data_IF_284148369810
#
_entry.id   IF_284148369810
#
_cell.length_a   1.000
_cell.length_b   1.000
_cell.length_c   1.000
_cell.angle_alpha   90.00
_cell.angle_beta   90.00
_cell.angle_gamma   90.00
#
_symmetry.space_group_name_H-M   'P 1'
#
loop_
_entity.id
_entity.type
_entity.pdbx_description
1 polymer ?
#
# COMPACT_ATOMS: atom_id res chain seq x y z
N UNK A 1 126.09 -69.64 -31.16
CA UNK A 1 124.73 -69.32 -32.05
C UNK A 1 123.59 -69.40 -30.80
N UNK A 2 123.46 -69.19 -29.67
CA UNK A 2 122.68 -69.51 -28.81
C UNK A 2 121.81 -68.29 -28.24
N UNK A 3 122.14 -67.23 -28.27
CA UNK A 3 121.42 -65.83 -28.11
C UNK A 3 120.53 -64.39 -29.01
N UNK A 4 120.71 -65.63 -30.61
CA UNK A 4 119.69 -64.63 -31.66
C UNK A 4 118.48 -65.17 -31.01
N UNK A 5 118.86 -66.38 -31.17
CA UNK A 5 116.96 -67.08 -30.85
C UNK A 5 116.25 -67.02 -29.66
N UNK A 6 116.96 -66.68 -28.91
CA UNK A 6 116.71 -65.68 -27.56
C UNK A 6 115.80 -64.22 -27.68
N UNK A 7 116.72 -63.35 -28.33
CA UNK A 7 115.72 -62.66 -28.83
C UNK A 7 115.04 -62.14 -29.72
N UNK A 8 114.75 -63.20 -30.49
CA UNK A 8 113.72 -63.33 -31.42
C UNK A 8 112.26 -63.39 -30.61
N UNK A 9 112.50 -64.67 -30.12
CA UNK A 9 111.36 -65.07 -28.83
C UNK A 9 110.87 -63.79 -28.01
N UNK A 10 111.89 -63.05 -27.50
CA UNK A 10 111.39 -62.11 -26.61
C UNK A 10 111.18 -60.97 -27.21
N UNK A 11 111.23 -60.70 -28.67
CA UNK A 11 110.57 -59.73 -29.32
C UNK A 11 109.20 -59.42 -29.97
N UNK A 12 109.14 -61.30 -30.50
CA UNK A 12 108.17 -61.87 -30.76
C UNK A 12 106.75 -61.83 -29.38
N UNK A 13 107.36 -62.34 -28.01
CA UNK A 13 106.33 -62.26 -27.08
C UNK A 13 106.04 -60.38 -26.81
N UNK A 14 107.01 -59.22 -27.34
CA UNK A 14 106.63 -58.26 -26.60
C UNK A 14 105.64 -57.64 -27.55
N UNK A 15 105.77 -57.77 -29.34
CA UNK A 15 105.01 -57.61 -30.16
C UNK A 15 103.35 -58.01 -29.86
N UNK A 16 103.42 -59.64 -29.78
CA UNK A 16 101.94 -60.14 -29.51
C UNK A 16 101.94 -59.50 -27.97
N UNK A 17 101.89 -59.23 -26.88
CA UNK A 17 101.75 -58.17 -26.00
C UNK A 17 101.11 -56.99 -26.08
N UNK A 18 101.62 -56.44 -26.86
CA UNK A 18 101.45 -54.93 -27.84
C UNK A 18 100.03 -54.83 -28.55
N UNK A 19 100.42 -56.13 -29.55
CA UNK A 19 98.66 -55.90 -30.32
C UNK A 19 97.90 -56.62 -29.65
N UNK A 20 98.26 -57.58 -29.07
CA UNK A 20 96.52 -57.65 -27.59
C UNK A 20 96.18 -56.63 -26.90
N UNK A 21 97.52 -56.20 -25.65
CA UNK A 21 97.06 -54.37 -25.33
C UNK A 21 96.31 -53.88 -26.03
N UNK A 22 96.51 -53.25 -27.86
CA UNK A 22 96.60 -52.27 -28.63
C UNK A 22 94.98 -52.91 -28.82
N UNK A 23 94.75 -54.32 -29.23
CA UNK A 23 93.07 -54.85 -29.20
C UNK A 23 92.55 -54.26 -28.35
N UNK A 24 92.78 -54.93 -26.88
CA UNK A 24 91.75 -55.02 -25.59
C UNK A 24 91.66 -53.28 -25.28
N UNK A 25 92.41 -52.59 -25.49
CA UNK A 25 92.45 -50.78 -25.58
C UNK A 25 91.23 -50.51 -26.75
N UNK A 26 91.79 -50.81 -27.50
CA UNK A 26 90.42 -50.34 -28.64
C UNK A 26 89.19 -51.07 -28.18
N UNK A 27 88.87 -52.29 -28.45
CA UNK A 27 87.51 -52.74 -27.67
C UNK A 27 86.95 -51.96 -26.73
N UNK A 28 87.70 -52.26 -25.44
CA UNK A 28 87.47 -51.27 -24.35
C UNK A 28 86.77 -49.74 -24.54
N UNK A 29 87.81 -49.29 -25.10
CA UNK A 29 87.33 -47.65 -25.62
C UNK A 29 86.01 -47.64 -26.61
N UNK A 30 86.33 -48.71 -27.43
CA UNK A 30 84.95 -48.38 -28.15
C UNK A 30 83.75 -49.14 -28.03
N UNK A 31 83.86 -50.14 -26.88
CA UNK A 31 82.26 -50.50 -25.55
C UNK A 31 82.32 -49.48 -24.98
N UNK A 32 82.87 -48.88 -24.70
CA UNK A 32 82.49 -47.63 -23.34
C UNK A 32 82.06 -46.91 -24.25
N UNK A 33 82.92 -46.38 -24.95
CA UNK A 33 81.97 -44.91 -25.75
C UNK A 33 81.00 -45.14 -26.40
N UNK A 34 80.94 -46.55 -27.07
CA UNK A 34 79.30 -46.97 -27.22
C UNK A 34 78.23 -47.06 -25.83
N UNK A 35 78.69 -47.94 -25.33
CA UNK A 35 77.97 -48.16 -23.90
C UNK A 35 77.69 -46.51 -23.44
N UNK A 36 78.36 -45.16 -23.08
CA UNK A 36 78.06 -44.43 -22.41
C UNK A 36 77.32 -43.46 -23.22
N UNK A 37 77.51 -43.33 -24.83
CA UNK A 37 76.95 -42.18 -25.41
C UNK A 37 75.55 -42.80 -25.89
N UNK A 38 75.42 -43.98 -25.80
CA UNK A 38 73.77 -44.84 -26.09
C UNK A 38 72.94 -44.93 -24.54
N UNK A 39 73.98 -44.81 -23.51
CA UNK A 39 73.18 -44.79 -22.56
C UNK A 39 72.63 -42.91 -21.46
N UNK A 40 73.67 -42.53 -22.09
CA UNK A 40 73.59 -41.01 -21.92
C UNK A 40 72.48 -41.00 -22.36
N UNK A 41 72.67 -40.88 -24.35
CA UNK A 41 71.16 -40.50 -24.49
C UNK A 41 70.09 -40.86 -24.59
N UNK A 42 69.74 -42.03 -24.21
CA UNK A 42 68.52 -42.57 -23.96
C UNK A 42 68.40 -42.28 -22.32
N UNK A 43 69.23 -41.76 -21.94
CA UNK A 43 68.96 -41.56 -20.12
C UNK A 43 68.22 -40.39 -20.28
N UNK A 44 69.35 -39.64 -20.76
CA UNK A 44 68.57 -38.68 -21.25
C UNK A 44 67.55 -37.55 -21.88
N UNK A 45 67.17 -38.69 -23.25
CA UNK A 45 66.01 -38.56 -23.88
C UNK A 45 64.38 -38.88 -22.74
N UNK A 46 64.70 -40.47 -22.07
CA UNK A 46 63.57 -40.49 -21.51
C UNK A 46 63.40 -39.61 -20.01
N UNK A 47 64.52 -39.40 -19.13
CA UNK A 47 64.62 -38.31 -17.97
C UNK A 47 64.13 -36.82 -18.43
N UNK A 48 64.56 -36.46 -19.89
CA UNK A 48 64.09 -35.18 -19.96
C UNK A 48 63.06 -35.16 -20.52
N UNK A 49 62.58 -36.06 -21.19
CA UNK A 49 60.93 -35.96 -22.14
C UNK A 49 59.88 -36.35 -21.25
N UNK A 50 59.70 -37.18 -20.25
CA UNK A 50 58.88 -37.82 -19.21
C UNK A 50 58.89 -36.88 -18.02
N UNK A 51 60.29 -36.50 -17.51
CA UNK A 51 60.32 -35.77 -16.24
C UNK A 51 59.72 -34.17 -16.64
N UNK A 52 60.10 -33.54 -18.31
CA UNK A 52 59.60 -32.23 -18.69
C UNK A 52 58.38 -32.66 -19.03
N UNK A 53 57.69 -33.39 -19.75
CA UNK A 53 56.15 -33.52 -20.33
C UNK A 53 55.08 -33.85 -18.76
N UNK A 54 55.69 -34.99 -17.83
CA UNK A 54 54.97 -35.02 -17.11
C UNK A 54 55.00 -34.34 -15.95
N UNK A 55 55.87 -33.10 -15.72
CA UNK A 55 55.90 -32.11 -14.90
C UNK A 55 55.37 -30.74 -15.30
N UNK A 56 55.70 -30.76 -16.68
CA UNK A 56 54.57 -29.36 -17.18
C UNK A 56 53.46 -29.88 -17.23
N UNK A 57 52.97 -30.98 -17.65
CA UNK A 57 51.48 -31.14 -17.80
C UNK A 57 50.96 -30.93 -16.50
N UNK A 58 51.45 -31.91 -15.62
CA UNK A 58 50.92 -32.01 -14.15
C UNK A 58 50.75 -30.62 -13.76
N UNK A 59 52.25 -29.89 -13.68
CA UNK A 59 52.09 -28.49 -12.99
C UNK A 59 51.10 -27.68 -13.48
N UNK A 60 51.14 -27.41 -14.79
CA UNK A 60 50.37 -26.54 -15.64
C UNK A 60 48.88 -26.59 -15.44
N UNK A 61 48.44 -28.11 -15.83
CA UNK A 61 46.88 -28.12 -15.43
C UNK A 61 46.38 -28.29 -14.28
N UNK A 62 47.20 -28.98 -13.16
CA UNK A 62 46.65 -28.46 -11.64
C UNK A 62 46.98 -26.99 -11.53
N UNK A 63 47.72 -25.89 -11.89
CA UNK A 63 48.10 -24.64 -11.74
C UNK A 63 46.56 -23.63 -12.28
N UNK A 64 46.86 -24.26 -13.74
CA UNK A 64 45.80 -23.31 -14.63
C UNK A 64 44.48 -24.06 -14.58
N UNK A 65 43.74 -25.46 -14.20
CA UNK A 65 42.77 -26.06 -13.77
C UNK A 65 42.03 -25.11 -12.70
N UNK A 66 43.07 -25.19 -11.32
CA UNK A 66 42.89 -25.03 -10.03
C UNK A 66 42.39 -23.82 -9.91
N UNK A 67 43.55 -23.13 -10.26
CA UNK A 67 43.82 -21.55 -10.44
C UNK A 67 42.58 -20.66 -10.99
N UNK A 68 41.90 -21.29 -12.49
CA UNK A 68 41.28 -20.73 -13.10
C UNK A 68 39.33 -21.14 -12.54
N UNK A 69 39.62 -22.93 -12.25
CA UNK A 69 38.09 -22.95 -11.70
C UNK A 69 37.89 -22.81 -10.29
N UNK A 70 39.02 -22.49 -9.71
CA UNK A 70 38.56 -21.99 -8.35
C UNK A 70 38.76 -20.91 -8.26
N UNK A 71 39.68 -20.24 -8.71
CA UNK A 71 39.71 -18.78 -8.23
C UNK A 71 38.92 -18.17 -9.09
N UNK A 72 38.34 -18.17 -10.28
CA UNK A 72 37.95 -17.09 -11.36
C UNK A 72 36.45 -17.14 -10.61
N UNK A 73 35.85 -18.94 -10.51
CA UNK A 73 34.86 -19.23 -10.59
C UNK A 73 34.14 -18.98 -9.18
N UNK A 74 35.29 -19.30 -8.06
CA UNK A 74 34.26 -18.41 -6.56
C UNK A 74 34.83 -17.28 -6.43
N UNK A 75 35.47 -16.19 -7.24
CA UNK A 75 35.70 -14.87 -7.00
C UNK A 75 34.76 -14.06 -7.58
N UNK A 76 34.73 -14.95 -8.87
CA UNK A 76 33.22 -14.31 -10.07
C UNK A 76 32.27 -14.74 -9.15
N UNK A 77 31.79 -15.64 -8.75
CA UNK A 77 30.22 -15.89 -7.61
C UNK A 77 30.52 -15.13 -6.49
N UNK A 78 30.88 -15.24 -6.02
CA UNK A 78 31.51 -14.52 -4.43
C UNK A 78 30.95 -12.97 -4.69
N UNK A 79 31.89 -12.67 -6.00
CA UNK A 79 31.76 -10.98 -5.88
C UNK A 79 30.75 -10.20 -7.03
N UNK A 80 29.84 -11.43 -7.54
CA UNK A 80 28.64 -11.24 -8.35
C UNK A 80 27.96 -11.51 -7.70
N UNK A 81 27.16 -12.14 -6.68
CA UNK A 81 26.35 -12.62 -5.75
C UNK A 81 26.68 -11.77 -4.45
N UNK A 82 27.23 -10.96 -4.23
CA UNK A 82 27.57 -9.99 -3.48
C UNK A 82 27.21 -8.61 -3.99
N UNK A 83 27.85 -8.40 -5.18
CA UNK A 83 27.71 -6.74 -5.80
C UNK A 83 26.52 -7.16 -6.18
N UNK A 84 25.51 -7.95 -6.97
CA UNK A 84 23.98 -8.03 -6.95
C UNK A 84 23.35 -7.78 -6.00
N UNK A 85 23.43 -9.13 -5.08
CA UNK A 85 22.29 -8.67 -4.48
C UNK A 85 22.37 -7.91 -3.07
N UNK A 86 23.53 -7.38 -2.74
CA UNK A 86 23.45 -6.11 -2.18
C UNK A 86 22.98 -4.80 -2.94
N UNK A 87 23.59 -4.75 -3.90
CA UNK A 87 23.17 -3.27 -4.41
C UNK A 87 22.04 -3.42 -5.58
N UNK A 88 21.33 -4.61 -5.63
CA UNK A 88 20.02 -4.72 -6.73
C UNK A 88 19.37 -4.45 -5.48
N UNK A 89 19.20 -5.65 -4.43
CA UNK A 89 18.09 -5.34 -3.16
C UNK A 89 18.15 -4.15 -2.21
N UNK A 90 19.12 -3.76 -2.21
CA UNK A 90 19.49 -2.11 -1.61
C UNK A 90 18.57 -1.40 -1.98
N UNK A 91 18.93 -1.33 -3.21
CA UNK A 91 18.15 -0.44 -4.71
C UNK A 91 16.86 -0.48 -5.04
N UNK A 92 16.77 -1.64 -4.54
CA UNK A 92 15.41 -1.87 -4.91
C UNK A 92 14.39 -1.24 -4.12
N UNK A 93 15.02 -2.17 -2.70
CA UNK A 93 13.98 -2.02 -1.61
C UNK A 93 13.96 -0.79 -1.06
N UNK A 94 14.89 0.17 -1.05
CA UNK A 94 15.15 1.26 -0.88
C UNK A 94 14.25 2.40 -1.96
N UNK A 95 14.44 2.33 -3.17
CA UNK A 95 13.97 2.88 -4.06
C UNK A 95 12.93 2.51 -4.25
N UNK A 96 12.47 1.61 -4.52
CA UNK A 96 10.99 1.01 -4.90
C UNK A 96 10.11 1.75 -3.06
N UNK A 97 10.63 1.10 -2.32
CA UNK A 97 10.00 2.02 -0.66
C UNK A 97 9.61 3.33 -0.96
N UNK A 98 10.87 4.14 -0.97
CA UNK A 98 10.81 5.31 -0.95
C UNK A 98 9.67 6.18 -2.22
N UNK A 99 10.06 5.15 -2.97
CA UNK A 99 9.25 5.98 -4.74
C UNK A 99 7.83 5.50 -4.56
N UNK A 100 7.38 4.42 -3.69
CA UNK A 100 6.24 4.18 -3.82
C UNK A 100 5.28 4.40 -2.49
N UNK A 101 6.19 4.44 -1.51
CA UNK A 101 5.83 4.81 -0.24
C UNK A 101 5.18 6.66 0.15
N UNK A 102 6.32 7.14 -0.90
CA UNK A 102 6.53 8.99 -0.93
C UNK A 102 5.29 9.28 -2.53
N UNK A 103 5.38 8.89 -3.06
CA UNK A 103 4.38 9.03 -4.36
C UNK A 103 2.75 8.24 -4.60
N UNK A 104 2.99 7.17 -3.62
CA UNK A 104 1.82 6.70 -3.56
C UNK A 104 1.21 7.24 -2.01
N UNK A 105 1.38 7.61 -1.32
CA UNK A 105 0.81 8.10 -0.04
C UNK A 105 0.55 9.56 -0.14
N UNK A 106 1.84 10.83 -1.01
CA UNK A 106 1.14 11.88 -1.23
C UNK A 106 0.24 12.10 -2.28
N UNK A 107 0.40 11.17 -3.48
CA UNK A 107 -0.54 10.97 -4.64
C UNK A 107 -1.99 10.76 -4.56
N UNK A 108 -2.22 9.38 -3.80
CA UNK A 108 -3.26 9.13 -2.96
C UNK A 108 -3.86 10.36 -1.82
N UNK A 109 -3.53 10.38 -0.91
CA UNK A 109 -3.89 11.11 0.22
C UNK A 109 -3.78 12.14 -0.40
N UNK A 110 -3.16 13.20 -1.26
CA UNK A 110 -3.42 14.41 -1.29
C UNK A 110 -4.36 14.63 -2.30
N UNK A 111 -4.39 14.04 -3.23
CA UNK A 111 -5.26 13.80 -4.70
C UNK A 111 -6.81 13.00 -3.98
N UNK A 112 -6.41 12.20 -3.54
CA UNK A 112 -8.04 11.81 -2.64
C UNK A 112 -8.52 12.63 -1.74
N UNK A 113 -7.55 13.16 -1.03
CA UNK A 113 -8.44 14.11 0.03
C UNK A 113 -8.80 15.80 -0.47
N UNK A 114 -8.07 15.98 -1.78
CA UNK A 114 -8.47 17.36 -2.10
C UNK A 114 -9.46 17.05 -3.66
N UNK A 115 -9.47 15.58 -4.09
CA UNK A 115 -10.15 15.76 -4.92
C UNK A 115 -11.75 14.87 -4.40
N UNK A 116 -11.55 14.34 -3.17
CA UNK A 116 -12.84 14.38 -2.31
C UNK A 116 -13.21 15.39 -1.76
N UNK A 117 -12.35 16.18 -1.18
CA UNK A 117 -13.00 17.55 -0.23
C UNK A 117 -13.44 18.23 -1.11
N UNK A 118 -12.66 18.69 -2.38
CA UNK A 118 -13.34 19.89 -3.21
C UNK A 118 -13.98 19.68 -4.00
N UNK A 119 -13.64 18.08 -4.68
CA UNK A 119 -15.09 17.71 -5.69
C UNK A 119 -16.44 16.85 -5.21
N UNK A 120 -16.50 16.32 -4.13
CA UNK A 120 -17.35 16.00 -3.69
C UNK A 120 -18.56 17.20 -2.48
N UNK A 121 -17.35 18.27 -1.68
CA UNK A 121 -18.22 19.46 -1.81
C UNK A 121 -18.95 20.23 -2.84
N UNK A 122 -17.53 20.81 -3.61
CA UNK A 122 -18.40 21.49 -4.55
C UNK A 122 -19.06 20.64 -5.69
N UNK A 123 -19.38 19.45 -5.56
CA UNK A 123 -19.95 18.88 -6.52
C UNK A 123 -21.89 18.84 -5.88
N UNK A 124 -21.67 18.19 -4.49
CA UNK A 124 -22.79 18.74 -3.86
C UNK A 124 -23.01 19.92 -3.36
N UNK A 125 -22.36 21.02 -2.93
CA UNK A 125 -22.96 22.39 -3.16
C UNK A 125 -23.45 23.02 -4.53
N UNK A 126 -22.33 22.62 -5.19
CA UNK A 126 -22.90 23.24 -6.89
C UNK A 126 -23.80 22.24 -7.35
N UNK A 127 -23.68 20.80 -7.51
CA UNK A 127 -24.83 20.07 -8.05
C UNK A 127 -25.62 20.05 -7.36
N UNK A 128 -25.68 19.47 -6.52
CA UNK A 128 -27.49 19.65 -5.22
C UNK A 128 -27.63 21.17 -5.79
N UNK A 129 -26.69 21.85 -5.10
CA UNK A 129 -27.98 23.90 -4.70
C UNK A 129 -27.78 24.31 -6.18
N UNK A 130 -26.94 24.09 -7.37
CA UNK A 130 -27.59 25.11 -8.35
C UNK A 130 -28.20 23.91 -9.50
N UNK A 131 -27.70 22.41 -9.22
CA UNK A 131 -28.70 21.52 -10.09
C UNK A 131 -29.64 21.27 -9.85
N UNK A 132 -29.84 20.80 -8.38
CA UNK A 132 -31.46 20.81 -7.87
C UNK A 132 -32.05 21.92 -7.92
N UNK A 133 -31.84 22.89 -7.33
CA UNK A 133 -32.33 24.48 -7.28
C UNK A 133 -32.90 24.72 -8.32
N UNK A 134 -31.34 24.65 -9.67
CA UNK A 134 -32.30 24.83 -10.81
C UNK A 134 -32.95 24.39 -11.67
N UNK A 135 -32.95 22.98 -11.53
CA UNK A 135 -33.78 22.30 -12.39
C UNK A 135 -35.47 21.99 -11.60
N UNK A 136 -35.34 22.70 -10.37
CA UNK A 136 -36.40 22.55 -9.60
C UNK A 136 -37.24 24.03 -10.10
N UNK A 137 -36.50 24.73 -10.14
CA UNK A 137 -36.57 26.62 -10.84
C UNK A 137 -37.42 26.17 -11.78
N UNK A 138 -36.70 25.62 -13.10
CA UNK A 138 -37.31 25.23 -14.53
C UNK A 138 -37.95 24.00 -14.71
N UNK A 139 -38.40 23.38 -13.84
CA UNK A 139 -39.23 22.33 -13.59
C UNK A 139 -40.88 22.64 -13.12
N UNK A 140 -40.66 23.46 -12.44
CA UNK A 140 -41.46 24.04 -11.07
C UNK A 140 -42.53 25.38 -11.41
N UNK A 141 -41.88 25.86 -12.55
CA UNK A 141 -42.28 27.09 -12.74
C UNK A 141 -41.65 28.25 -11.43
N UNK A 142 -42.12 29.54 -11.41
CA UNK A 142 -41.99 31.07 -10.28
C UNK A 142 -43.10 30.58 -8.90
N UNK A 143 -42.45 29.72 -7.72
CA UNK A 143 -42.79 29.34 -6.76
C UNK A 143 -42.15 28.74 -5.84
N UNK A 144 -42.01 28.69 -4.79
CA UNK A 144 -41.01 27.98 -3.59
C UNK A 144 -41.43 26.69 -3.58
N UNK A 145 -40.14 25.89 -3.94
CA UNK A 145 -40.05 24.70 -3.42
C UNK A 145 -40.58 24.14 -1.51
N UNK A 146 -41.36 24.22 -1.62
CA UNK A 146 -41.78 23.47 -0.28
C UNK A 146 -41.31 22.56 -0.21
N UNK A 147 -40.61 21.26 0.73
CA UNK A 147 -40.84 20.29 0.90
C UNK A 147 -40.55 19.58 2.53
N UNK A 148 -41.13 18.23 2.33
CA UNK A 148 -40.29 17.69 3.88
C UNK A 148 -39.12 17.78 4.26
N UNK A 149 -38.94 18.00 5.57
CA UNK A 149 -37.44 17.92 5.82
C UNK A 149 -36.84 17.18 6.59
N UNK A 150 -35.75 17.04 6.95
CA UNK A 150 -34.90 15.33 7.77
C UNK A 150 -35.63 16.15 9.14
N UNK A 151 -35.33 14.68 10.59
CA UNK A 151 -35.34 15.25 11.90
C UNK A 151 -34.63 16.17 12.32
N UNK A 152 -32.87 15.85 12.02
CA UNK A 152 -31.96 16.79 12.17
C UNK A 152 -32.18 18.61 11.51
N UNK A 153 -33.08 18.67 10.21
CA UNK A 153 -33.39 19.85 9.49
C UNK A 153 -34.04 20.41 10.78
N UNK A 154 -35.20 19.93 11.47
CA UNK A 154 -36.18 20.32 12.01
C UNK A 154 -35.54 20.74 13.52
N UNK A 155 -34.78 19.97 13.90
CA UNK A 155 -33.66 20.42 15.13
C UNK A 155 -33.18 21.70 15.33
N UNK A 156 -32.72 21.60 13.57
CA UNK A 156 -31.33 22.90 13.48
C UNK A 156 -32.54 24.03 13.21
N UNK A 157 -34.01 23.63 12.52
CA UNK A 157 -34.73 25.02 12.81
C UNK A 157 -35.38 25.26 13.57
N UNK A 158 -35.53 24.97 14.75
CA UNK A 158 -36.20 24.88 16.22
C UNK A 158 -35.22 26.21 17.20
N UNK A 159 -33.27 25.92 16.55
CA UNK A 159 -32.53 26.83 16.95
C UNK A 159 -32.51 27.85 16.85
N UNK A 160 -33.23 28.24 15.52
CA UNK A 160 -33.32 29.32 14.78
C UNK A 160 -34.14 30.30 14.73
N UNK A 161 -35.46 29.90 14.74
CA UNK A 161 -37.34 30.30 15.02
C UNK A 161 -36.71 31.16 16.28
N UNK A 162 -37.66 31.72 16.39
CA UNK A 162 -37.65 32.73 17.55
C UNK A 162 -39.52 32.85 17.80
N UNK A 163 -40.51 32.26 17.04
CA UNK A 163 -41.70 32.51 17.68
C UNK A 163 -41.99 31.68 18.86
N UNK A 164 -41.70 31.04 19.88
CA UNK A 164 -41.39 30.73 21.10
C UNK A 164 -40.95 31.99 22.68
N UNK A 165 -40.74 33.47 21.30
CA UNK A 165 -39.83 34.40 22.42
C UNK A 165 -41.09 35.46 22.17
N UNK A 166 -41.88 35.18 21.36
CA UNK A 166 -43.20 35.86 21.60
C UNK A 166 -43.88 35.93 22.75
N UNK A 167 -44.79 36.77 22.95
CA UNK A 167 -45.28 36.84 24.59
C UNK A 167 -46.97 36.52 24.30
N UNK A 168 -47.79 35.24 25.30
CA UNK A 168 -48.93 34.67 24.90
C UNK A 168 -50.08 36.11 25.32
N UNK A 169 -50.79 36.60 24.54
CA UNK A 169 -52.19 37.23 24.76
C UNK A 169 -53.27 37.16 24.29
N UNK A 170 -54.32 36.39 25.30
CA UNK A 170 -55.53 36.08 24.85
C UNK A 170 -56.65 36.78 24.01
N UNK A 171 -56.09 38.60 23.81
CA UNK A 171 -56.90 39.24 22.81
C UNK A 171 -56.12 39.17 21.80
N UNK A 172 -55.20 38.96 21.04
CA UNK A 172 -54.26 39.52 19.95
C UNK A 172 -52.88 38.63 19.73
N UNK A 173 -52.55 37.63 20.46
CA UNK A 173 -51.67 36.82 19.98
C UNK A 173 -52.24 35.12 20.98
N UNK A 174 -53.01 34.25 20.32
CA UNK A 174 -53.20 32.98 21.09
C UNK A 174 -52.35 31.86 20.37
N UNK A 175 -52.76 30.32 20.62
CA UNK A 175 -51.97 29.98 20.37
C UNK A 175 -51.68 29.34 18.93
N UNK A 176 -53.39 30.34 18.49
CA UNK A 176 -53.19 29.72 16.42
C UNK A 176 -52.39 31.14 15.69
N UNK A 177 -52.17 31.91 16.34
CA UNK A 177 -51.20 32.79 15.89
C UNK A 177 -49.38 32.31 16.01
N UNK A 178 -49.15 31.81 17.08
CA UNK A 178 -47.60 30.97 17.68
C UNK A 178 -47.39 29.95 16.29
N UNK A 179 -48.51 28.99 16.09
CA UNK A 179 -48.74 28.53 14.73
C UNK A 179 -48.48 28.47 13.36
N UNK A 180 -49.48 29.59 13.42
CA UNK A 180 -49.32 30.28 12.31
C UNK A 180 -48.07 30.95 11.72
N UNK A 181 -47.28 31.62 12.54
CA UNK A 181 -45.92 32.33 12.56
C UNK A 181 -44.58 31.41 12.21
N UNK A 182 -44.96 30.36 13.02
CA UNK A 182 -43.86 29.64 12.92
C UNK A 182 -44.22 28.86 11.38
N UNK A 183 -45.41 28.09 11.30
CA UNK A 183 -45.59 27.76 10.04
C UNK A 183 -45.01 28.61 8.88
N UNK A 184 -45.40 29.83 9.12
CA UNK A 184 -44.64 30.93 7.98
C UNK A 184 -43.12 31.07 8.37
N UNK A 185 -42.87 30.88 9.21
CA UNK A 185 -41.26 31.03 8.97
C UNK A 185 -40.51 29.56 8.49
N UNK A 186 -40.86 28.04 8.67
CA UNK A 186 -40.62 26.98 7.83
C UNK A 186 -40.99 26.84 6.73
N UNK A 187 -42.12 27.93 6.16
CA UNK A 187 -42.27 28.11 4.81
C UNK A 187 -41.27 28.77 4.14
N UNK A 188 -40.97 29.73 4.41
CA UNK A 188 -39.78 30.82 4.25
C UNK A 188 -37.99 30.33 4.33
N UNK A 189 -38.18 29.12 5.11
CA UNK A 189 -37.09 27.89 5.28
C UNK A 189 -37.01 27.41 4.16
N UNK A 190 -38.25 27.02 3.66
CA UNK A 190 -38.33 25.85 2.42
C UNK A 190 -39.13 25.01 2.67
N UNK A 191 -39.63 24.42 3.95
CA UNK A 191 -40.24 23.25 4.89
C UNK A 191 -41.66 23.06 4.56
N UNK A 192 -42.55 22.20 4.25
CA UNK A 192 -43.36 21.74 4.65
C UNK A 192 -43.61 21.65 5.78
N UNK A 193 -44.48 22.33 6.71
CA UNK A 193 -45.22 22.18 8.13
C UNK A 193 -46.31 22.53 8.21
N UNK A 194 -46.69 21.52 8.80
CA UNK A 194 -48.54 20.78 9.00
C UNK A 194 -48.95 22.26 10.04
N UNK A 195 -50.45 22.60 9.89
CA UNK A 195 -50.85 23.63 11.22
C UNK A 195 -51.87 22.24 11.67
N UNK A 196 -51.80 22.23 13.25
CA UNK A 196 -52.51 21.03 13.71
C UNK A 196 -53.31 21.65 14.56
N UNK A 197 -54.54 21.11 14.56
CA UNK A 197 -55.56 21.52 15.61
C UNK A 197 -56.18 20.35 16.44
N UNK A 198 -55.83 20.51 17.84
CA UNK A 198 -55.81 19.44 18.80
C UNK A 198 -57.32 19.87 19.25
N UNK A 199 -58.40 19.25 19.26
CA UNK A 199 -59.43 19.77 20.14
C UNK A 199 -59.57 19.00 21.92
N UNK A 200 -60.30 19.74 22.06
CA UNK A 200 -60.39 18.72 24.04
C UNK A 200 -62.02 19.03 24.24
N UNK A 201 -62.75 18.66 25.07
CA UNK A 201 -64.24 18.99 25.14
C UNK A 201 -64.69 20.20 24.86
N UNK A 202 -63.42 21.37 25.74
CA UNK A 202 -64.44 22.83 25.68
C UNK A 202 -63.89 23.35 25.13
N UNK A 203 -62.40 23.17 24.34
CA UNK A 203 -61.73 24.58 24.09
C UNK A 203 -60.97 23.25 23.18
N UNK A 204 -60.27 24.13 21.73
CA UNK A 204 -59.20 23.87 21.10
C UNK A 204 -57.89 24.58 20.96
N UNK A 205 -56.73 24.02 21.02
CA UNK A 205 -55.05 24.32 21.10
C UNK A 205 -54.33 24.32 19.53
N UNK A 206 -54.03 25.07 19.09
CA UNK A 206 -53.18 24.97 17.56
C UNK A 206 -51.57 24.67 18.41
N UNK A 207 -50.94 23.60 17.83
CA UNK A 207 -49.32 23.23 16.89
C UNK A 207 -49.36 23.06 15.82
N UNK A 208 -48.51 22.86 15.56
CA UNK A 208 -47.42 22.63 14.44
C UNK A 208 -47.07 20.99 14.00
N UNK A 209 -46.84 20.57 13.04
CA UNK A 209 -45.89 19.10 12.50
C UNK A 209 -45.11 19.47 11.30
N UNK A 210 -44.39 18.23 11.56
CA UNK A 210 -43.73 18.52 10.05
C UNK A 210 -43.33 16.62 10.37
N UNK A 211 -43.79 16.23 8.82
CA UNK A 211 -42.85 14.88 8.23
C UNK A 211 -41.90 14.64 7.81
N UNK A 212 -41.33 14.27 8.39
CA UNK A 212 -39.96 14.08 8.53
C UNK A 212 -39.34 12.81 7.68
N UNK A 213 -38.88 12.77 6.70
CA UNK A 213 -38.14 12.20 6.00
C UNK A 213 -37.52 10.76 6.19
N UNK A 214 -37.25 11.12 7.27
CA UNK A 214 -36.51 10.01 8.24
C UNK A 214 -37.11 9.41 9.54
N UNK A 215 -37.99 9.89 10.31
CA UNK A 215 -38.66 10.42 11.44
C UNK A 215 -39.65 9.69 11.63
N UNK A 216 -40.39 9.93 10.35
CA UNK A 216 -42.35 10.19 10.53
C UNK A 216 -42.63 11.39 10.68
N UNK A 217 -43.47 11.56 11.16
CA UNK A 217 -45.06 12.74 11.85
C UNK A 217 -44.18 12.81 12.96
N UNK A 218 -43.55 14.34 13.63
CA UNK A 218 -43.49 14.69 14.63
C UNK A 218 -44.61 16.10 14.94
N UNK A 219 -44.89 16.32 16.22
CA UNK A 219 -45.93 17.39 16.24
C UNK A 219 -44.93 18.55 17.45
N UNK A 220 -44.92 19.62 17.06
CA UNK A 220 -44.40 20.57 17.84
C UNK A 220 -44.91 21.82 18.53
N UNK A 221 -44.82 22.09 19.77
CA UNK A 221 -45.41 23.07 20.45
C UNK A 221 -44.88 24.33 20.40
N UNK A 222 -45.20 25.37 19.18
CA UNK A 222 -44.32 26.60 18.87
C UNK A 222 -44.31 27.66 20.00
N UNK A 223 -44.95 27.32 20.86
CA UNK A 223 -44.70 28.38 21.92
C UNK A 223 -43.53 27.89 22.74
N UNK A 224 -43.07 26.73 22.68
CA UNK A 224 -41.49 26.18 23.75
C UNK A 224 -41.32 25.21 23.04
N UNK A 225 -40.93 25.16 21.58
CA UNK A 225 -40.13 24.68 20.56
C UNK A 225 -39.86 23.06 21.17
N UNK A 226 -40.90 22.11 22.13
CA UNK A 226 -40.61 21.05 22.74
C UNK A 226 -41.87 20.24 21.60
N UNK A 227 -41.04 18.64 20.91
CA UNK A 227 -41.35 18.39 20.33
C UNK A 227 -42.24 17.32 21.48
N UNK A 228 -43.57 17.03 21.00
CA UNK A 228 -45.29 17.26 21.74
C UNK A 228 -45.68 15.46 21.08
N UNK A 229 -45.93 14.88 21.72
CA UNK A 229 -46.66 13.43 21.32
C UNK A 229 -48.24 13.34 21.95
N UNK A 230 -49.18 13.68 21.09
CA UNK A 230 -50.31 13.82 21.26
C UNK A 230 -51.07 12.71 20.81
N UNK A 231 -52.05 12.44 22.11
CA UNK A 231 -52.18 11.15 21.74
C UNK A 231 -53.75 11.12 22.03
N UNK A 232 -55.11 10.74 21.21
CA UNK A 232 -56.20 10.71 21.49
C UNK A 232 -56.87 9.89 22.55
N UNK A 233 -57.40 10.54 23.46
CA UNK A 233 -57.87 9.88 24.81
C UNK A 233 -56.66 10.13 26.09
N UNK A 234 -56.13 10.73 25.89
CA UNK A 234 -55.39 10.98 26.55
C UNK A 234 -55.22 12.70 27.00
N UNK A 235 -54.39 13.28 28.10
CA UNK A 235 -53.91 14.57 28.46
C UNK A 235 -53.47 14.87 27.40
N UNK A 236 -53.41 16.00 26.79
CA UNK A 236 -52.19 16.81 26.27
C UNK A 236 -50.91 16.90 27.23
N UNK A 237 -51.30 17.70 27.94
CA UNK A 237 -49.69 17.46 29.15
C UNK A 237 -49.35 15.97 29.47
N UNK A 238 -48.36 15.77 29.96
CA UNK A 238 -47.79 14.85 31.29
C UNK A 238 -48.03 14.94 32.31
N UNK A 239 -49.02 14.57 32.65
CA UNK A 239 -49.15 14.69 34.25
C UNK A 239 -48.30 13.88 35.25
N UNK A 240 -47.14 13.60 34.84
CA UNK A 240 -46.32 13.23 35.48
C UNK A 240 -45.54 14.17 35.35
N UNK A 241 -45.39 15.59 34.77
CA UNK A 241 -44.25 16.33 34.63
C UNK A 241 -44.99 17.52 34.96
N UNK A 242 -45.86 17.77 34.84
CA UNK A 242 -46.73 19.34 34.96
C UNK A 242 -48.08 18.69 35.60
N UNK A 243 -48.34 19.88 36.82
CA UNK A 243 -49.35 19.88 37.48
C UNK A 243 -50.99 19.60 36.40
N UNK A 244 -51.94 18.98 36.85
CA UNK A 244 -52.89 19.04 35.94
C UNK A 244 -53.74 20.15 36.42
N UNK A 245 -54.26 20.61 34.89
CA UNK A 245 -54.99 21.94 34.89
C UNK A 245 -56.58 21.13 35.86
N UNK A 246 -56.93 22.59 36.00
CA UNK A 246 -58.28 22.52 36.57
C UNK A 246 -59.33 22.41 35.15
N UNK A 247 -59.00 22.79 33.84
CA UNK A 247 -59.72 21.93 32.78
C UNK A 247 -59.66 20.25 32.24
N UNK A 248 -60.40 20.22 31.63
CA UNK A 248 -60.28 19.23 30.84
C UNK A 248 -59.68 18.61 29.63
N UNK A 249 -58.08 18.31 29.62
CA UNK A 249 -57.47 18.94 28.29
C UNK A 249 -57.52 17.30 27.74
N UNK A 250 -58.50 16.11 27.95
CA UNK A 250 -58.70 15.27 27.47
C UNK A 250 -58.66 15.21 25.09
N UNK A 251 -57.43 14.43 24.46
CA UNK A 251 -57.75 15.01 23.19
C UNK A 251 -58.84 14.24 22.93
N UNK A 252 -60.04 14.48 22.43
CA UNK A 252 -60.95 14.03 21.53
C UNK A 252 -60.78 13.76 19.89
N UNK A 253 -59.86 14.97 19.34
CA UNK A 253 -59.52 15.28 18.20
C UNK A 253 -58.60 15.51 17.74
N UNK A 254 -57.63 15.19 16.73
CA UNK A 254 -56.39 15.99 16.24
C UNK A 254 -56.34 16.08 14.54
N UNK A 255 -56.32 16.83 14.18
CA UNK A 255 -56.37 17.54 12.37
C UNK A 255 -55.51 18.28 11.91
N UNK A 256 -55.17 17.81 10.56
CA UNK A 256 -53.65 18.06 10.04
C UNK A 256 -54.13 18.85 9.17
N UNK A 257 -53.60 19.98 8.39
CA UNK A 257 -53.76 21.06 7.78
C UNK A 257 -52.56 20.99 7.02
N UNK A 258 -52.49 20.27 6.19
CA UNK A 258 -50.71 21.04 4.95
C UNK A 258 -50.99 22.14 4.25
#
# INVERSE_FOLDING_TARGET
>A
MRGNRSLKKATLAILTILVVTGALYGSYTYAFNRGYKSGYSKGYEVGHDDGYKVGREAGYNAGFVIGNSTGYKTGYKIGYDAGYNTGYEAGNKSGYRTGYDTGYNSGYTDGFRTGNATGFKLGNETGYITGYRQGVIDGAGRGYTIRDPTYLEVLQFLKIDQTDKNEYNEENYTCINFAADFKNNAFKAGYRCGYVEIEFPEYAHAIVCFNTTDHGLIFIEPQTDEIVNPIIGSPYWNRAIYEPPDYNDTIVRIIIMW
#
